data_IF_284618727241
#
_entry.id   IF_284618727241
#
_cell.length_a   1.000
_cell.length_b   1.000
_cell.length_c   1.000
_cell.angle_alpha   90.00
_cell.angle_beta   90.00
_cell.angle_gamma   90.00
#
_symmetry.space_group_name_H-M   'P 1'
#
loop_
_entity.id
_entity.type
_entity.pdbx_description
1 polymer ?
#
# COMPACT_ATOMS: atom_id res chain seq x y z
N UNK A 1 15.52 20.12 7.01
CA UNK A 1 14.00 19.45 6.95
C UNK A 1 13.99 18.11 6.32
N UNK A 2 14.48 17.18 6.52
CA UNK A 2 13.64 15.98 6.13
C UNK A 2 12.57 15.33 6.43
N UNK A 3 11.39 15.32 5.41
CA UNK A 3 10.16 14.34 5.55
C UNK A 3 10.57 13.29 5.62
N UNK A 4 10.52 12.48 6.71
CA UNK A 4 10.32 10.74 6.57
C UNK A 4 9.15 10.22 5.48
N UNK A 5 10.69 9.74 4.48
CA UNK A 5 9.75 9.06 3.14
C UNK A 5 9.28 7.54 3.59
N UNK A 6 8.58 7.37 3.60
CA UNK A 6 7.94 6.30 3.66
C UNK A 6 7.94 5.25 1.79
N UNK A 7 8.51 4.34 2.10
CA UNK A 7 8.30 3.30 0.89
C UNK A 7 7.34 2.35 1.47
N UNK A 8 5.97 2.14 0.40
CA UNK A 8 5.02 1.29 0.73
C UNK A 8 4.82 0.23 -0.82
N UNK A 9 5.45 -0.84 -0.40
CA UNK A 9 5.25 -2.29 -0.70
C UNK A 9 4.31 -3.19 -0.97
N UNK A 10 3.58 -3.53 -2.04
CA UNK A 10 2.68 -4.50 -1.64
C UNK A 10 3.06 -6.19 -1.98
N UNK A 11 3.41 -7.10 -1.12
CA UNK A 11 4.36 -8.59 -0.89
C UNK A 11 2.92 -9.37 -0.58
N UNK A 12 3.37 -10.50 -1.05
CA UNK A 12 2.81 -11.74 -0.76
C UNK A 12 3.80 -13.11 0.16
N UNK A 13 3.40 -12.98 1.39
CA UNK A 13 4.28 -13.98 2.44
C UNK A 13 3.63 -14.80 3.28
N UNK A 14 2.34 -15.87 2.64
CA UNK A 14 1.53 -16.20 3.30
C UNK A 14 0.48 -15.38 3.32
N UNK A 15 0.12 -14.12 3.42
CA UNK A 15 -0.85 -13.28 3.40
C UNK A 15 -0.68 -11.86 2.71
N UNK A 16 -1.39 -11.38 2.14
CA UNK A 16 -1.25 -10.54 1.11
C UNK A 16 -0.95 -9.10 2.44
N UNK A 17 -0.47 -8.34 1.80
CA UNK A 17 -0.15 -6.51 2.37
C UNK A 17 0.28 -5.91 1.80
N UNK A 18 -0.55 -4.63 2.16
CA UNK A 18 0.12 -3.29 1.84
C UNK A 18 0.76 -2.93 3.30
N UNK A 19 2.56 -2.77 2.63
CA UNK A 19 3.80 -2.53 3.62
C UNK A 19 3.48 -1.25 3.69
N UNK A 20 3.92 -0.54 4.88
CA UNK A 20 4.71 1.08 4.29
C UNK A 20 6.09 0.80 5.73
N UNK A 21 7.02 1.00 5.01
CA UNK A 21 8.56 0.77 5.56
C UNK A 21 8.89 2.20 5.78
N UNK A 22 9.67 2.23 6.86
CA UNK A 22 10.63 3.05 7.06
C UNK A 22 11.72 2.96 5.84
N UNK A 23 12.39 4.49 4.98
CA UNK A 23 12.92 4.11 4.17
C UNK A 23 14.13 4.26 4.68
N UNK A 24 15.22 4.64 5.19
CA UNK A 24 16.10 4.70 5.78
C UNK A 24 16.56 3.12 6.85
N UNK A 25 15.74 2.71 7.32
CA UNK A 25 16.24 1.79 8.27
C UNK A 25 15.11 0.44 8.18
N UNK A 26 14.48 0.57 6.76
CA UNK A 26 14.02 -0.84 6.53
C UNK A 26 12.79 -1.14 7.51
N UNK A 27 12.42 -0.67 8.55
CA UNK A 27 11.62 -1.07 9.30
C UNK A 27 10.14 -0.79 8.83
N UNK A 28 9.18 -2.28 9.59
CA UNK A 28 7.91 -2.18 8.83
C UNK A 28 6.81 -0.98 9.58
N UNK A 29 6.68 -0.12 9.37
CA UNK A 29 6.27 1.34 10.38
C UNK A 29 4.56 0.39 10.59
N UNK A 30 4.09 0.15 9.39
CA UNK A 30 2.27 0.07 9.71
C UNK A 30 2.48 -1.30 8.02
N UNK A 31 1.43 -1.97 8.21
CA UNK A 31 0.42 -3.31 7.64
C UNK A 31 -0.62 -3.42 7.39
N UNK A 32 -1.54 -3.44 6.43
CA UNK A 32 -2.80 -3.45 5.93
C UNK A 32 -3.18 -4.83 5.11
N UNK A 33 -3.83 -5.72 5.74
CA UNK A 33 -4.06 -7.23 5.35
C UNK A 33 -5.06 -6.46 4.15
N UNK A 34 -4.25 -7.63 2.57
CA UNK A 34 -5.18 -7.28 1.62
C UNK A 34 -5.86 -8.24 1.65
N UNK A 35 -7.48 -8.12 0.54
CA UNK A 35 -7.98 -9.47 0.65
C UNK A 35 -7.77 -10.21 -0.57
N UNK A 36 -7.14 -9.84 -0.97
CA UNK A 36 -6.77 -10.46 -2.72
C UNK A 36 -5.32 -9.79 -3.37
N UNK A 37 -4.76 -10.83 -4.14
CA UNK A 37 -3.23 -10.21 -4.37
C UNK A 37 -2.91 -9.00 -5.08
N UNK A 38 -1.83 -8.49 -4.98
CA UNK A 38 -1.54 -7.20 -5.62
C UNK A 38 -1.30 -7.83 -7.22
N UNK A 39 -1.64 -6.80 -8.05
CA UNK A 39 -1.11 -7.04 -9.42
C UNK A 39 -0.30 -6.14 -9.84
N UNK A 40 -0.27 -5.16 -9.09
CA UNK A 40 0.74 -3.86 -9.27
C UNK A 40 1.59 -3.10 -8.38
N UNK A 41 2.56 -2.17 -8.88
CA UNK A 41 2.70 -0.80 -7.53
C UNK A 41 1.93 -0.02 -7.28
N UNK A 42 1.71 -0.19 -5.60
CA UNK A 42 0.93 0.85 -5.06
C UNK A 42 1.22 1.91 -5.66
N UNK A 43 0.72 3.24 -5.88
CA UNK A 43 0.87 4.83 -6.61
C UNK A 43 0.06 5.54 -5.56
N UNK A 44 0.48 6.96 -5.44
CA UNK A 44 -0.60 7.62 -4.44
C UNK A 44 -1.14 8.46 -5.11
N UNK A 45 -2.16 9.24 -5.41
CA UNK A 45 -3.09 10.37 -5.61
C UNK A 45 -3.20 11.23 -4.70
N UNK A 46 -3.81 12.41 -4.80
CA UNK A 46 -4.46 13.50 -3.83
C UNK A 46 -5.81 13.76 -4.35
N UNK A 47 -7.19 13.30 -3.59
CA UNK A 47 -8.66 13.85 -3.68
C UNK A 47 -9.23 14.52 -2.92
N UNK A 48 -9.91 15.86 -3.07
CA UNK A 48 -10.13 16.33 -1.85
C UNK A 48 -9.42 17.17 -0.83
N UNK A 49 -7.88 17.95 -1.36
CA UNK A 49 -6.90 17.76 -0.30
C UNK A 49 -6.38 16.46 1.05
N UNK A 50 -6.81 15.29 0.24
CA UNK A 50 -6.38 14.07 1.44
C UNK A 50 -5.34 13.42 0.34
N UNK A 51 -4.42 12.96 0.81
CA UNK A 51 -3.68 12.01 0.27
C UNK A 51 -4.11 10.98 0.31
N UNK A 52 -3.81 9.79 -0.60
CA UNK A 52 -4.29 8.30 -1.37
C UNK A 52 -3.62 7.33 -1.25
N UNK A 53 -3.20 6.42 -1.17
CA UNK A 53 -2.64 4.86 -1.57
C UNK A 53 -3.23 3.95 -2.29
N UNK A 54 -3.51 3.84 -3.66
CA UNK A 54 -4.36 3.12 -4.18
C UNK A 54 -3.84 1.73 -4.53
N UNK A 55 -4.17 0.98 -4.92
CA UNK A 55 -3.93 -0.40 -5.76
C UNK A 55 -4.34 -0.93 -6.30
N UNK A 56 -4.25 -2.12 -7.29
CA UNK A 56 -5.15 -2.58 -8.12
C UNK A 56 -4.85 -4.35 -7.50
N UNK A 57 -5.91 -4.51 -6.92
CA UNK A 57 -6.07 -6.27 -6.33
C UNK A 57 -6.63 -7.16 -6.96
N UNK A 58 -6.97 -8.22 -7.14
CA UNK A 58 -7.25 -9.47 -7.66
C UNK A 58 -6.89 -10.28 -7.34
N UNK A 59 -8.30 -11.88 -8.06
CA UNK A 59 -7.44 -13.40 -7.57
C UNK A 59 -8.41 -13.95 -8.69
N UNK A 60 -8.45 -15.11 -8.64
CA UNK A 60 -8.85 -16.26 -9.67
C UNK A 60 -10.44 -15.42 -10.04
N UNK A 61 -11.46 -14.51 -9.57
CA UNK A 61 -12.85 -14.49 -9.84
C UNK A 61 -12.93 -13.08 -9.99
N UNK A 62 -12.55 -12.29 -9.05
CA UNK A 62 -12.25 -10.99 -8.64
C UNK A 62 -11.03 -9.92 -8.50
N UNK A 63 -11.57 -9.09 -8.91
CA UNK A 63 -10.82 -7.72 -9.53
C UNK A 63 -11.30 -6.35 -8.86
N UNK A 64 -10.67 -5.67 -8.07
CA UNK A 64 -11.12 -4.11 -7.12
C UNK A 64 -9.62 -3.55 -7.06
N UNK A 65 -9.87 -2.19 -7.70
CA UNK A 65 -9.06 -0.81 -7.06
C UNK A 65 -9.71 -0.77 -5.47
N UNK A 66 -8.48 -1.04 -4.64
CA UNK A 66 -8.21 -0.29 -3.28
C UNK A 66 -7.94 0.87 -2.99
N UNK A 67 -7.99 1.64 -2.42
CA UNK A 67 -7.64 3.08 -1.92
C UNK A 67 -7.90 3.09 -0.55
N UNK A 68 -7.08 3.32 -0.01
CA UNK A 68 -6.30 3.52 1.39
C UNK A 68 -5.95 5.26 2.07
N UNK A 69 -6.35 5.93 2.82
CA UNK A 69 -6.19 6.84 3.46
C UNK A 69 -5.22 7.20 4.57
N UNK A 70 -3.94 7.38 4.67
CA UNK A 70 -3.42 7.68 6.02
C UNK A 70 -4.40 8.32 6.94
N UNK A 71 -4.07 7.89 8.10
CA UNK A 71 -4.56 8.87 9.47
C UNK A 71 -4.50 10.07 9.08
#
# INVERSE_FOLDING_TARGET
MLTKSLLFVALTDGKHYLRALDKDTSQIIHEVELPLFSQGAPMTCVADGKQYISLAVSGFKDSKLMTLAPP
#
